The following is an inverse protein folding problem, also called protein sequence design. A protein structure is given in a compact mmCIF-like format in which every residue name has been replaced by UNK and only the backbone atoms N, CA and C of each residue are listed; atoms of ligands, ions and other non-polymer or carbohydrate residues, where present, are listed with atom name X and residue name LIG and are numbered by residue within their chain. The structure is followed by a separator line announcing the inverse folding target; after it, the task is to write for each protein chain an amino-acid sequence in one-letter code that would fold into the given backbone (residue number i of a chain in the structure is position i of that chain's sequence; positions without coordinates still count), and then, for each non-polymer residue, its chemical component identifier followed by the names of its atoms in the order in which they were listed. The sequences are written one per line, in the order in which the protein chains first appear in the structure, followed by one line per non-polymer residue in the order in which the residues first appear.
data_IF_199197977070
#
_entry.id   IF_199197977070
#
_cell.length_a   1.000
_cell.length_b   1.000
_cell.length_c   1.000
_cell.angle_alpha   90.00
_cell.angle_beta   90.00
_cell.angle_gamma   90.00
#
_symmetry.space_group_name_H-M   'P 1'
#
loop_
_entity.id
_entity.type
_entity.pdbx_description
1 polymer ?
#
# COMPACT_ATOMS: atom_id res chain seq x y z
N UNK A 1 -47.57 -5.77 -21.81
CA UNK A 1 -47.03 -4.40 -21.50
C UNK A 1 -46.31 -3.68 -21.98
N UNK A 2 -46.04 -2.76 -22.92
CA UNK A 2 -45.45 -2.44 -23.96
C UNK A 2 -44.16 -1.30 -23.39
N UNK A 3 -42.95 -1.34 -22.98
CA UNK A 3 -41.62 -0.43 -22.80
C UNK A 3 -42.68 0.89 -23.13
N UNK A 4 -42.20 1.57 -21.94
CA UNK A 4 -42.10 3.09 -22.07
C UNK A 4 -41.64 4.17 -23.14
N UNK A 5 -41.88 4.87 -23.91
CA UNK A 5 -41.63 5.79 -25.02
C UNK A 5 -40.15 6.37 -23.57
N UNK A 6 -40.43 6.98 -22.78
CA UNK A 6 -39.13 7.12 -21.64
C UNK A 6 -38.22 6.79 -21.70
N UNK A 7 -38.18 5.32 -21.45
CA UNK A 7 -36.69 4.09 -21.72
C UNK A 7 -36.50 4.03 -22.68
N UNK A 8 -36.86 4.57 -24.00
CA UNK A 8 -35.84 3.99 -24.92
C UNK A 8 -35.40 5.89 -25.49
N UNK A 9 -35.99 6.46 -25.04
CA UNK A 9 -35.07 7.81 -25.37
C UNK A 9 -33.90 8.01 -23.89
N UNK A 10 -34.09 7.51 -23.22
CA UNK A 10 -32.84 7.36 -22.17
C UNK A 10 -31.76 6.69 -22.40
N UNK A 11 -32.07 5.49 -23.01
CA UNK A 11 -30.99 4.56 -23.82
C UNK A 11 -30.38 5.41 -24.83
N UNK A 12 -30.75 5.70 -25.81
CA UNK A 12 -30.80 6.83 -26.71
C UNK A 12 -29.94 7.66 -26.58
N UNK A 13 -29.95 8.80 -25.40
CA UNK A 13 -28.97 9.44 -24.56
C UNK A 13 -27.70 8.88 -24.22
N UNK A 14 -27.38 7.95 -23.35
CA UNK A 14 -26.35 7.47 -23.00
C UNK A 14 -25.53 6.75 -23.99
N UNK A 15 -26.09 6.09 -24.84
CA UNK A 15 -25.59 5.55 -26.15
C UNK A 15 -25.03 6.70 -27.18
N UNK A 16 -25.33 7.77 -27.53
CA UNK A 16 -24.67 9.28 -27.63
C UNK A 16 -23.63 9.55 -26.71
N UNK A 17 -24.03 9.83 -25.66
CA UNK A 17 -22.91 10.05 -24.97
C UNK A 17 -21.71 9.67 -24.64
N UNK A 18 -21.83 7.92 -25.24
CA UNK A 18 -20.92 6.76 -24.78
C UNK A 18 -19.82 6.94 -25.81
N UNK A 19 -21.00 7.08 -27.18
CA UNK A 19 -20.11 7.64 -28.69
C UNK A 19 -19.85 8.83 -28.71
N UNK A 20 -19.72 9.99 -27.76
CA UNK A 20 -18.97 11.29 -27.89
C UNK A 20 -17.77 11.50 -27.08
N UNK A 21 -17.84 9.96 -25.69
CA UNK A 21 -16.39 9.96 -25.45
C UNK A 21 -15.45 9.28 -25.97
N UNK A 22 -16.25 8.57 -26.90
CA UNK A 22 -15.03 7.57 -27.88
C UNK A 22 -14.55 8.67 -28.96
N UNK A 23 -14.80 9.12 -29.75
CA UNK A 23 -14.53 10.52 -30.18
C UNK A 23 -13.17 11.67 -29.62
N UNK A 24 -13.20 11.52 -28.47
CA UNK A 24 -12.18 12.67 -27.66
C UNK A 24 -10.73 12.25 -28.12
N UNK A 25 -9.85 13.03 -28.74
CA UNK A 25 -8.30 12.84 -29.01
C UNK A 25 -7.71 11.92 -27.56
N UNK A 26 -7.64 10.87 -28.35
CA UNK A 26 -6.92 9.96 -27.49
C UNK A 26 -5.09 10.91 -26.84
N UNK A 27 -5.13 10.84 -25.27
CA UNK A 27 -3.54 11.42 -24.89
C UNK A 27 -2.12 10.38 -25.61
N UNK A 28 -1.71 11.29 -26.68
CA UNK A 28 -0.45 10.97 -27.33
C UNK A 28 0.44 9.91 -26.46
N UNK A 29 0.78 9.12 -27.20
CA UNK A 29 2.13 8.09 -26.56
C UNK A 29 2.72 8.68 -25.44
N UNK A 30 3.13 8.62 -24.40
CA UNK A 30 4.06 9.10 -23.58
C UNK A 30 5.56 8.38 -24.19
N UNK A 31 6.29 9.60 -24.36
CA UNK A 31 7.82 9.46 -25.03
C UNK A 31 8.37 8.33 -24.34
N UNK A 32 8.85 7.35 -25.20
CA UNK A 32 9.52 6.37 -24.84
C UNK A 32 10.55 6.57 -23.93
N UNK A 33 10.85 5.63 -22.22
CA UNK A 33 11.12 5.42 -21.56
C UNK A 33 12.87 4.60 -22.33
N UNK A 34 13.20 4.50 -23.35
CA UNK A 34 13.74 3.71 -24.34
C UNK A 34 14.50 4.58 -24.54
N UNK A 35 15.21 5.82 -24.56
CA UNK A 35 16.49 6.31 -24.43
C UNK A 35 17.66 6.39 -23.63
N UNK A 36 17.19 5.83 -22.15
CA UNK A 36 18.09 5.90 -21.14
C UNK A 36 19.36 5.08 -21.33
N UNK A 37 19.61 3.73 -22.12
CA UNK A 37 20.43 3.16 -21.76
C UNK A 37 21.03 2.54 -23.50
N UNK A 38 21.29 3.36 -24.25
CA UNK A 38 21.88 2.88 -25.39
C UNK A 38 22.87 3.62 -25.74
N UNK A 39 24.10 3.11 -25.11
CA UNK A 39 25.50 3.59 -25.15
C UNK A 39 26.41 3.57 -24.41
N UNK A 40 26.56 2.04 -23.88
CA UNK A 40 27.82 1.34 -23.15
C UNK A 40 28.32 0.33 -24.03
N UNK A 41 29.00 1.10 -24.70
CA UNK A 41 30.48 0.29 -25.72
C UNK A 41 30.96 1.09 -26.14
N UNK A 42 32.19 1.36 -26.08
CA UNK A 42 33.67 2.00 -26.51
C UNK A 42 33.46 3.45 -27.01
N UNK A 43 33.68 4.49 -25.88
CA UNK A 43 35.07 5.26 -25.34
C UNK A 43 35.34 5.78 -24.01
N UNK A 44 36.04 5.00 -23.36
CA UNK A 44 36.41 5.12 -22.42
C UNK A 44 37.26 6.34 -21.62
N UNK A 45 37.65 6.93 -22.77
CA UNK A 45 39.19 7.93 -22.68
C UNK A 45 38.73 9.11 -23.32
N UNK A 46 37.03 10.00 -23.31
CA UNK A 46 37.01 11.58 -23.71
C UNK A 46 37.46 12.05 -22.50
N UNK A 47 37.83 13.59 -22.90
CA UNK A 47 38.02 14.42 -21.77
C UNK A 47 36.85 14.96 -21.11
N UNK A 48 37.24 15.33 -19.59
CA UNK A 48 36.31 15.23 -18.34
C UNK A 48 35.56 16.41 -19.26
N UNK A 49 33.74 16.20 -18.55
CA UNK A 49 33.03 16.75 -19.17
C UNK A 49 32.74 18.33 -18.56
N UNK A 50 33.33 19.55 -18.41
CA UNK A 50 33.28 20.57 -17.49
C UNK A 50 32.28 21.06 -16.89
N UNK A 51 30.94 19.90 -16.79
CA UNK A 51 29.82 20.16 -16.13
C UNK A 51 30.25 19.68 -14.94
N UNK A 52 31.13 18.36 -14.60
CA UNK A 52 31.86 17.37 -13.80
C UNK A 52 32.36 18.47 -12.61
N UNK A 53 33.10 19.58 -13.12
CA UNK A 53 33.93 20.08 -12.23
C UNK A 53 32.92 20.75 -10.63
N UNK A 54 31.90 20.29 -10.48
CA UNK A 54 31.48 20.75 -8.97
C UNK A 54 31.01 19.69 -8.13
N UNK A 55 30.99 18.32 -8.89
CA UNK A 55 30.87 16.95 -7.82
C UNK A 55 31.68 16.69 -6.93
N UNK A 56 31.16 16.76 -6.07
CA UNK A 56 32.06 16.26 -4.65
C UNK A 56 31.84 14.73 -4.73
N UNK A 57 33.54 14.78 -4.66
CA UNK A 57 34.53 13.28 -5.10
C UNK A 57 34.86 13.05 -3.70
N UNK A 58 34.23 13.43 -2.74
CA UNK A 58 34.24 12.67 -1.05
C UNK A 58 33.07 12.00 -0.68
N UNK A 59 32.12 11.11 -1.21
CA UNK A 59 30.87 10.68 -0.58
C UNK A 59 29.85 11.62 -0.07
N UNK A 60 29.65 12.89 0.00
CA UNK A 60 28.86 13.60 -0.02
C UNK A 60 27.92 13.92 -0.44
N UNK A 61 26.95 13.03 -1.24
CA UNK A 61 26.07 12.66 -1.82
C UNK A 61 25.28 11.88 -0.56
N UNK A 62 26.27 11.06 -0.01
CA UNK A 62 25.36 10.04 0.90
C UNK A 62 25.06 10.84 2.09
N UNK A 63 25.17 12.08 2.61
CA UNK A 63 24.66 13.11 3.78
C UNK A 63 23.73 13.87 3.47
N UNK A 64 22.49 14.02 2.07
CA UNK A 64 21.68 14.87 2.19
C UNK A 64 20.69 13.99 2.32
N UNK A 65 20.16 14.62 3.46
CA UNK A 65 19.09 13.88 4.47
C UNK A 65 18.02 14.85 3.33
N UNK A 66 16.71 13.53 3.43
CA UNK A 66 15.53 14.28 2.16
C UNK A 66 15.70 15.34 2.58
N UNK A 67 15.24 16.04 1.56
CA UNK A 67 14.96 17.92 1.87
C UNK A 67 13.53 17.38 2.83
N UNK A 68 13.85 18.66 4.01
CA UNK A 68 12.96 18.25 5.25
C UNK A 68 11.51 18.96 4.47
N UNK A 69 10.47 18.13 4.82
CA UNK A 69 8.85 18.73 5.04
C UNK A 69 9.49 20.06 5.49
N UNK A 70 8.58 21.51 4.43
CA UNK A 70 8.81 22.77 5.14
C UNK A 70 8.46 23.16 6.77
N UNK A 71 9.20 23.16 7.14
CA UNK A 71 8.73 22.98 8.71
C UNK A 71 7.92 24.18 8.96
N UNK A 72 7.10 23.31 9.71
CA UNK A 72 5.76 24.34 10.11
C UNK A 72 6.10 25.35 10.62
N UNK A 73 5.63 26.64 10.17
CA UNK A 73 5.68 27.96 10.44
C UNK A 73 5.45 28.12 12.66
N UNK A 74 6.57 28.05 13.07
CA UNK A 74 6.40 27.41 14.64
C UNK A 74 6.29 29.10 14.90
N UNK A 75 4.60 29.42 16.23
CA UNK A 75 4.56 30.58 16.39
C UNK A 75 5.47 30.91 17.47
N UNK A 76 6.82 31.61 18.01
CA UNK A 76 7.27 31.86 19.09
C UNK A 76 6.25 31.82 20.34
N UNK A 77 5.69 31.14 20.92
CA UNK A 77 4.97 30.90 22.11
C UNK A 77 5.80 29.64 23.25
N UNK A 78 4.50 29.66 24.21
CA UNK A 78 5.49 28.66 25.32
C UNK A 78 5.37 27.43 24.83
N UNK A 79 6.54 26.34 25.31
CA UNK A 79 6.49 25.01 24.92
C UNK A 79 5.32 24.25 24.51
N UNK A 80 4.47 24.38 25.66
CA UNK A 80 3.05 23.63 25.13
C UNK A 80 2.50 24.15 24.12
N UNK A 81 2.31 25.21 23.55
CA UNK A 81 1.59 26.03 22.36
C UNK A 81 2.23 25.55 21.46
N UNK A 82 4.14 25.09 21.64
CA UNK A 82 4.34 24.18 20.17
C UNK A 82 3.92 23.19 20.34
N UNK A 83 3.95 22.38 21.75
CA UNK A 83 3.60 21.20 21.44
C UNK A 83 2.03 20.64 20.62
N UNK A 84 1.24 21.52 20.99
CA UNK A 84 -0.01 21.66 20.48
C UNK A 84 0.10 22.20 18.95
N UNK A 85 0.57 22.96 18.32
CA UNK A 85 0.86 23.13 16.72
C UNK A 85 1.41 22.09 16.01
N UNK A 86 2.51 21.23 16.64
CA UNK A 86 3.07 20.38 16.11
C UNK A 86 1.38 18.92 15.78
N UNK A 87 1.14 18.49 16.88
CA UNK A 87 -0.28 18.02 17.20
C UNK A 87 -1.04 18.17 15.92
N UNK A 88 -1.16 19.65 16.07
CA UNK A 88 -2.70 20.07 14.73
C UNK A 88 -1.66 20.09 13.58
N UNK A 89 -0.72 20.36 13.23
CA UNK A 89 0.00 19.92 11.89
C UNK A 89 0.44 18.37 11.86
N UNK A 90 0.58 17.21 12.47
CA UNK A 90 0.92 16.07 12.39
C UNK A 90 -1.11 15.01 12.23
N UNK A 91 -2.01 15.80 12.49
CA UNK A 91 -3.10 15.47 12.40
C UNK A 91 -3.52 14.83 10.69
N UNK A 92 -3.68 15.89 9.83
CA UNK A 92 -3.63 15.61 8.52
C UNK A 92 -3.00 14.39 7.93
N UNK A 93 -1.98 14.36 7.55
CA UNK A 93 -0.84 13.73 7.24
C UNK A 93 -1.57 12.43 7.69
N UNK A 94 -1.59 12.00 8.86
CA UNK A 94 -2.02 10.92 9.55
C UNK A 94 -3.37 10.41 9.44
N UNK A 95 -4.47 11.23 9.11
CA UNK A 95 -5.78 11.31 8.49
C UNK A 95 -5.49 11.08 7.31
N UNK A 96 -4.80 11.30 6.12
CA UNK A 96 -4.59 11.13 5.02
C UNK A 96 -3.94 9.43 4.23
N UNK A 97 -3.14 9.18 5.60
CA UNK A 97 -2.60 7.93 5.43
C UNK A 97 -3.45 6.81 6.32
N UNK A 98 -4.92 6.88 7.05
CA UNK A 98 -5.96 6.32 7.72
C UNK A 98 -6.69 5.66 6.61
N UNK A 99 -7.16 6.99 5.89
CA UNK A 99 -8.13 7.44 4.85
C UNK A 99 -7.26 6.08 3.80
N UNK A 100 -6.64 6.41 3.20
CA UNK A 100 -5.46 5.71 2.01
C UNK A 100 -5.75 4.38 2.39
N UNK A 101 -5.46 3.52 3.39
CA UNK A 101 -5.43 2.15 3.77
C UNK A 101 -6.50 1.96 4.68
N UNK A 102 -7.60 2.41 4.74
CA UNK A 102 -8.81 1.66 5.33
C UNK A 102 -10.02 1.54 3.66
N UNK A 103 -10.81 0.70 4.18
CA UNK A 103 -11.39 0.53 3.39
C UNK A 103 -12.90 1.27 3.26
N UNK A 104 -13.87 1.57 2.35
CA UNK A 104 -14.53 2.11 2.08
C UNK A 104 -15.75 1.59 2.94
N UNK A 105 -15.93 0.27 2.58
CA UNK A 105 -16.97 -0.48 3.28
C UNK A 105 -16.57 -0.52 4.59
N UNK A 106 -15.77 -0.52 5.36
CA UNK A 106 -15.32 -0.68 6.62
C UNK A 106 -15.67 0.90 7.37
N UNK A 107 -15.32 1.99 6.82
CA UNK A 107 -15.26 3.47 7.08
C UNK A 107 -16.61 3.65 6.73
N UNK A 108 -17.57 3.32 5.85
CA UNK A 108 -18.89 3.17 6.15
C UNK A 108 -20.11 3.18 6.90
N UNK A 109 -19.73 1.28 7.35
CA UNK A 109 -19.76 0.79 8.38
C UNK A 109 -19.94 1.28 9.68
N UNK A 110 -18.63 1.66 9.92
CA UNK A 110 -18.00 2.83 11.38
C UNK A 110 -18.90 4.14 11.44
N UNK A 111 -18.99 4.75 10.15
CA UNK A 111 -19.81 6.23 10.27
C UNK A 111 -21.30 5.88 11.23
N UNK A 112 -21.75 4.56 10.05
CA UNK A 112 -23.58 4.11 10.49
C UNK A 112 -22.89 3.88 12.31
N UNK A 113 -21.97 3.30 12.58
CA UNK A 113 -22.45 2.58 14.13
C UNK A 113 -22.25 4.00 14.84
N UNK A 114 -20.90 4.91 14.68
CA UNK A 114 -20.73 6.14 15.47
C UNK A 114 -22.21 6.85 15.55
N UNK A 115 -22.94 7.12 14.27
CA UNK A 115 -24.34 7.86 14.12
C UNK A 115 -25.22 7.30 14.87
N UNK A 116 -25.25 5.68 15.45
CA UNK A 116 -25.82 4.98 16.19
C UNK A 116 -26.38 5.57 17.78
N UNK A 117 -25.05 5.73 18.00
CA UNK A 117 -24.37 6.02 19.12
C UNK A 117 -24.36 7.34 19.81
N UNK A 118 -24.18 7.92 19.01
CA UNK A 118 -24.38 9.20 19.37
C UNK A 118 -25.85 9.97 19.22
N UNK A 119 -25.94 10.90 20.26
CA UNK A 119 -26.95 12.04 20.32
C UNK A 119 -27.55 12.36 19.10
N UNK A 120 -28.89 12.66 18.91
CA UNK A 120 -29.43 13.39 17.64
C UNK A 120 -28.81 14.54 16.91
N UNK A 121 -28.32 15.42 18.26
CA UNK A 121 -27.77 16.47 17.81
C UNK A 121 -26.18 16.75 17.25
N UNK A 122 -25.26 15.49 17.51
CA UNK A 122 -24.00 15.55 17.32
C UNK A 122 -24.10 14.61 16.39
N UNK A 123 -24.93 13.99 15.60
CA UNK A 123 -24.94 12.95 14.39
C UNK A 123 -24.08 13.74 13.14
N UNK A 124 -24.55 14.38 13.02
CA UNK A 124 -24.11 15.87 11.87
C UNK A 124 -22.77 15.99 11.80
N UNK A 125 -21.82 15.69 13.12
CA UNK A 125 -20.49 16.55 13.10
C UNK A 125 -19.65 15.52 12.93
N UNK A 126 -19.79 14.18 13.00
CA UNK A 126 -19.23 12.87 12.66
C UNK A 126 -19.37 12.29 11.07
N UNK A 127 -18.17 13.01 10.18
CA UNK A 127 -18.33 12.42 9.00
C UNK A 127 -17.73 11.25 8.92
N UNK A 128 -17.55 10.42 7.33
CA UNK A 128 -16.44 9.26 7.00
C UNK A 128 -14.97 9.77 7.20
N UNK A 129 -14.61 10.79 7.22
CA UNK A 129 -13.17 10.91 7.60
C UNK A 129 -12.48 11.24 8.97
N UNK A 130 -13.56 11.30 9.84
CA UNK A 130 -13.69 11.49 11.47
C UNK A 130 -12.46 10.73 12.33
N UNK A 131 -12.15 10.54 13.27
CA UNK A 131 -11.29 9.97 13.35
C UNK A 131 -11.40 9.01 14.16
N UNK A 132 -12.69 9.26 14.30
CA UNK A 132 -13.80 8.34 15.24
C UNK A 132 -14.24 6.88 14.54
N UNK A 133 -14.18 7.13 13.07
CA UNK A 133 -14.41 6.33 12.22
C UNK A 133 -13.42 5.67 11.36
N UNK A 134 -12.33 7.22 11.31
CA UNK A 134 -11.06 6.35 9.73
C UNK A 134 -10.27 5.09 10.73
N UNK A 135 -10.11 5.35 12.48
CA UNK A 135 -9.26 5.03 13.38
C UNK A 135 -9.95 2.87 13.29
N UNK A 136 -10.37 2.93 13.58
CA UNK A 136 -11.15 1.23 13.44
C UNK A 136 -11.45 0.79 12.32
N UNK A 137 -11.81 0.98 10.89
CA UNK A 137 -11.97 1.28 9.59
C UNK A 137 -10.59 0.97 9.24
N UNK A 138 -9.27 1.21 9.32
CA UNK A 138 -7.75 0.84 8.98
C UNK A 138 -8.01 0.06 9.78
N UNK A 139 -7.96 0.12 11.03
CA UNK A 139 -7.47 -1.26 12.15
C UNK A 139 -8.22 -2.75 11.33
N UNK A 140 -9.43 -3.15 11.06
CA UNK A 140 -9.93 -3.78 10.83
C UNK A 140 -9.50 -4.34 8.98
N UNK A 141 -9.51 -3.09 8.19
CA UNK A 141 -8.84 -3.29 7.08
C UNK A 141 -7.29 -3.81 6.72
N UNK A 142 -6.29 -3.55 7.69
CA UNK A 142 -5.15 -3.92 7.58
C UNK A 142 -5.47 -5.34 8.63
N UNK A 143 -6.11 -5.75 9.86
CA UNK A 143 -5.89 -6.58 10.10
C UNK A 143 -6.48 -7.82 9.18
N UNK A 144 -7.26 -7.75 8.37
CA UNK A 144 -8.07 -8.47 7.14
C UNK A 144 -6.73 -8.44 6.37
N UNK A 145 -6.41 -7.73 5.66
CA UNK A 145 -4.87 -7.79 4.61
C UNK A 145 -4.16 -8.66 5.22
N UNK A 146 -3.40 -8.84 7.07
CA UNK A 146 -2.55 -9.36 7.90
C UNK A 146 -2.96 -10.58 7.50
N UNK A 147 -4.21 -10.87 7.50
CA UNK A 147 -4.49 -12.30 7.88
C UNK A 147 -4.12 -13.44 6.58
N UNK A 148 -4.31 -11.90 5.52
CA UNK A 148 -4.60 -12.66 3.88
C UNK A 148 -3.10 -12.95 3.67
N UNK A 149 -2.50 -11.97 3.75
CA UNK A 149 -0.92 -12.04 4.03
C UNK A 149 -0.19 -13.25 4.77
N UNK A 150 -0.81 -13.39 5.94
CA UNK A 150 0.07 -14.76 7.09
C UNK A 150 -0.88 -15.82 6.58
N UNK A 151 -1.95 -15.86 5.54
CA UNK A 151 -2.39 -17.26 5.34
C UNK A 151 -1.68 -17.76 4.24
N UNK A 152 -1.72 -16.62 2.88
CA UNK A 152 -0.59 -16.97 2.17
C UNK A 152 0.52 -17.28 2.36
N UNK A 153 1.52 -16.74 3.07
CA UNK A 153 2.70 -16.99 3.64
C UNK A 153 2.93 -18.57 4.28
N UNK A 154 1.56 -18.93 4.83
CA UNK A 154 1.48 -20.55 5.46
C UNK A 154 1.43 -21.51 5.03
N UNK A 155 0.36 -20.95 3.64
CA UNK A 155 0.47 -22.43 2.65
C UNK A 155 1.95 -22.98 2.37
N UNK A 156 2.67 -22.75 1.64
CA UNK A 156 3.94 -23.41 1.06
C UNK A 156 4.55 -24.61 2.34
N UNK A 157 4.51 -23.80 3.80
CA UNK A 157 4.44 -24.85 5.00
C UNK A 157 3.72 -25.62 5.22
N UNK A 158 2.52 -25.45 5.29
CA UNK A 158 1.16 -26.81 5.03
C UNK A 158 1.13 -27.61 4.26
N UNK A 159 1.88 -27.57 2.99
CA UNK A 159 1.79 -28.62 2.08
C UNK A 159 3.43 -29.52 2.14
N UNK A 160 4.12 -28.46 3.23
CA UNK A 160 5.12 -29.68 3.16
C UNK A 160 4.82 -30.28 4.46
N UNK A 161 4.13 -30.00 5.60
CA UNK A 161 3.73 -30.83 6.50
C UNK A 161 2.51 -32.12 5.80
N UNK A 162 1.55 -31.42 4.94
CA UNK A 162 0.55 -32.61 4.46
C UNK A 162 1.84 -33.92 3.59
N UNK A 163 3.01 -33.36 2.57
CA UNK A 163 3.39 -34.41 1.95
C UNK A 163 4.57 -35.07 2.82
N UNK A 164 5.15 -34.66 4.00
CA UNK A 164 5.86 -35.43 4.83
C UNK A 164 4.80 -36.10 5.72
N UNK A 165 3.60 -35.94 6.21
CA UNK A 165 2.73 -36.93 7.10
C UNK A 165 2.75 -38.23 6.22
N UNK A 166 1.63 -37.33 4.78
CA UNK A 166 2.02 -39.01 3.81
C UNK A 166 2.88 -40.29 3.63
N UNK A 167 3.89 -39.03 3.79
CA UNK A 167 5.53 -40.33 3.11
C UNK A 167 5.90 -40.95 4.64
N UNK A 168 5.21 -40.34 5.92
CA UNK A 168 5.94 -41.12 7.24
C UNK A 168 4.88 -41.98 7.44
N UNK A 169 3.36 -41.63 6.89
CA UNK A 169 2.50 -42.62 7.22
C UNK A 169 2.45 -43.98 6.08
N UNK A 170 3.12 -44.03 4.86
CA UNK A 170 3.47 -44.36 4.08
C UNK A 170 4.44 -45.60 4.31
N UNK A 171 5.77 -45.10 4.93
CA UNK A 171 6.25 -45.83 5.78
C UNK A 171 6.46 -46.61 7.08
N UNK A 172 4.99 -46.41 7.18
CA UNK A 172 5.08 -47.25 8.87
C UNK A 172 5.19 -46.57 9.98
N UNK A 173 5.83 -45.34 10.01
CA UNK A 173 6.31 -44.59 11.25
C UNK A 173 5.21 -44.27 11.96
N UNK A 174 4.62 -44.20 12.70
CA UNK A 174 2.92 -43.61 13.25
C UNK A 174 3.99 -43.07 14.78
N UNK A 175 5.31 -43.34 14.81
CA UNK A 175 5.74 -42.87 15.94
C UNK A 175 6.76 -41.57 16.27
N UNK A 176 6.71 -41.42 15.34
CA UNK A 176 7.56 -39.89 15.23
C UNK A 176 6.81 -39.31 14.87
N UNK A 177 6.46 -37.82 15.01
CA UNK A 177 5.66 -37.06 14.90
C UNK A 177 6.00 -35.86 13.81
N UNK A 178 4.96 -36.06 12.40
CA UNK A 178 4.78 -35.58 11.39
C UNK A 178 5.86 -34.28 11.37
N UNK A 179 5.47 -33.32 12.34
CA UNK A 179 5.90 -31.96 12.42
C UNK A 179 7.00 -31.87 12.94
N UNK A 180 7.76 -32.89 13.79
CA UNK A 180 9.28 -32.90 13.75
C UNK A 180 10.36 -32.96 12.63
N UNK A 181 9.42 -33.83 12.05
CA UNK A 181 10.34 -34.19 10.62
C UNK A 181 10.16 -32.90 9.85
N UNK A 182 9.37 -32.57 9.72
CA UNK A 182 8.80 -31.83 8.73
C UNK A 182 9.68 -29.82 8.86
N UNK A 183 9.78 -29.58 10.31
CA UNK A 183 10.12 -28.44 10.66
C UNK A 183 11.50 -28.55 9.84
N UNK A 184 12.76 -28.85 10.16
CA UNK A 184 14.20 -28.84 9.21
C UNK A 184 13.97 -28.49 7.77
N UNK A 185 13.26 -29.14 7.12
CA UNK A 185 13.09 -28.92 5.70
C UNK A 185 11.52 -27.87 5.76
N UNK A 186 11.28 -27.36 6.52
CA UNK A 186 10.45 -25.72 6.25
C UNK A 186 11.48 -24.68 6.47
N UNK A 187 12.45 -24.97 7.47
CA UNK A 187 13.26 -23.98 7.83
C UNK A 187 14.94 -23.56 6.72
N UNK A 188 14.87 -25.08 5.83
CA UNK A 188 15.69 -25.24 4.88
C UNK A 188 15.09 -24.38 3.74
N UNK A 189 13.57 -24.35 3.35
CA UNK A 189 13.34 -23.74 2.11
C UNK A 189 12.88 -22.21 2.53
N UNK A 190 12.54 -21.67 3.94
CA UNK A 190 12.36 -20.67 4.63
C UNK A 190 14.08 -19.37 3.94
N UNK A 191 15.10 -20.27 4.24
CA UNK A 191 16.58 -19.77 4.13
C UNK A 191 16.98 -19.73 2.76
N UNK A 192 16.41 -20.90 2.11
CA UNK A 192 16.88 -20.87 0.75
C UNK A 192 15.65 -20.05 -0.48
N UNK A 193 14.72 -19.63 0.14
CA UNK A 193 14.15 -18.73 -0.79
C UNK A 193 14.45 -17.08 -0.11
N UNK A 194 15.19 -16.87 0.90
CA UNK A 194 15.71 -15.63 1.34
C UNK A 194 14.24 -15.14 1.93
N UNK A 195 13.56 -15.91 2.77
CA UNK A 195 12.22 -15.75 3.35
C UNK A 195 11.83 -14.62 3.94
N UNK A 196 13.36 -13.91 4.95
CA UNK A 196 13.35 -12.81 5.55
C UNK A 196 12.97 -11.16 4.86
N UNK A 197 14.19 -11.81 3.77
CA UNK A 197 13.94 -10.48 2.29
C UNK A 197 12.95 -10.91 2.04
N UNK A 198 12.13 -11.28 1.53
CA UNK A 198 11.21 -11.15 0.87
C UNK A 198 9.78 -10.60 1.07
N UNK A 199 9.60 -11.23 3.03
CA UNK A 199 8.96 -10.77 3.62
C UNK A 199 8.95 -9.14 4.49
N UNK A 200 9.60 -8.98 4.68
CA UNK A 200 10.16 -7.35 4.81
C UNK A 200 9.92 -6.80 3.50
N UNK A 201 10.83 -6.73 2.33
CA UNK A 201 10.65 -6.06 0.97
C UNK A 201 8.82 -6.08 0.98
N UNK A 202 7.99 -6.99 0.84
CA UNK A 202 6.74 -7.42 1.03
C UNK A 202 5.99 -6.44 1.70
N UNK A 203 6.49 -6.08 3.09
CA UNK A 203 5.62 -5.40 4.25
C UNK A 203 5.68 -3.82 3.77
N UNK A 204 7.43 -3.72 3.48
CA UNK A 204 7.43 -2.07 3.15
C UNK A 204 6.83 -1.65 1.33
N UNK A 205 6.34 -2.47 0.68
CA UNK A 205 5.84 -2.51 -0.61
C UNK A 205 4.53 -2.09 -0.37
N UNK A 206 3.64 -2.75 0.65
CA UNK A 206 2.17 -2.52 0.77
C UNK A 206 2.11 -1.23 0.71
N UNK A 207 2.62 -0.41 2.23
CA UNK A 207 2.78 0.81 1.96
C UNK A 207 3.38 1.96 1.79
N UNK A 208 4.29 1.68 0.62
CA UNK A 208 4.54 2.22 -0.29
C UNK A 208 3.83 2.93 -1.85
N UNK A 209 3.06 2.30 -1.65
CA UNK A 209 2.16 2.66 -2.87
C UNK A 209 0.77 3.65 -2.62
#
# INVERSE_FOLDING_TARGET
MAASPAAADALQAESDARNAAATAPQPGPSPARGALFGGVTGDIIGAPDPAMAGVPTDGAWVSAAPPAAPAPLVPEGSDLSRILAMVEAGKEPLRTFLIRHSNDAERAFFLRSAQRLLPPERRGDVTVDHFLVVIPAFTVSELTAAFQIGFLIFLPFLVIDLVVANILLALGMMMMSPTTVSLPFKLLLFVLVDGWAKLVHGLVLTYAG
#
